data_IF_804271032530
#
_entry.id   IF_804271032530
#
_cell.length_a   1.000
_cell.length_b   1.000
_cell.length_c   1.000
_cell.angle_alpha   90.00
_cell.angle_beta   90.00
_cell.angle_gamma   90.00
#
_symmetry.space_group_name_H-M   'P 1'
#
loop_
_entity.id
_entity.type
_entity.pdbx_description
1 polymer ?
#
# COMPACT_ATOMS: atom_id res chain seq x y z
N UNK A 1 -27.70 47.48 -5.06
CA UNK A 1 -27.23 48.03 -4.10
C UNK A 1 -26.21 49.24 -4.23
N UNK A 2 -26.46 50.24 -3.57
CA UNK A 2 -25.56 51.14 -3.80
C UNK A 2 -24.28 51.10 -2.80
N UNK A 3 -23.35 50.09 -2.66
CA UNK A 3 -22.78 49.71 -1.42
C UNK A 3 -21.28 50.47 -2.20
N UNK A 4 -20.78 51.09 -2.13
CA UNK A 4 -19.55 51.99 -2.40
C UNK A 4 -18.61 52.71 -1.36
N UNK A 5 -17.94 51.29 -0.97
CA UNK A 5 -17.05 51.64 0.51
C UNK A 5 -15.47 52.78 -0.16
N UNK A 6 -15.39 53.58 0.72
CA UNK A 6 -13.90 54.49 0.17
C UNK A 6 -12.53 53.55 -0.37
N UNK A 7 -12.66 52.73 0.29
CA UNK A 7 -11.27 51.54 -0.30
C UNK A 7 -11.78 50.56 -1.01
N UNK A 8 -11.40 50.33 -2.46
CA UNK A 8 -12.02 49.51 -3.68
C UNK A 8 -11.37 48.43 -3.16
N UNK A 9 -10.88 47.65 -2.84
CA UNK A 9 -10.74 46.36 -2.49
C UNK A 9 -11.94 45.49 -1.15
N UNK A 10 -12.65 46.44 -0.59
CA UNK A 10 -13.53 46.03 0.01
C UNK A 10 -15.18 45.98 -1.07
N UNK A 11 -14.75 46.10 -2.43
CA UNK A 11 -16.06 46.28 -3.23
C UNK A 11 -16.46 44.75 -2.95
N UNK A 12 -17.88 44.88 -3.50
CA UNK A 12 -18.73 43.18 -3.57
C UNK A 12 -17.61 43.04 -5.17
N UNK A 13 -17.37 43.51 -5.76
CA UNK A 13 -16.18 43.21 -7.49
C UNK A 13 -15.43 42.61 -6.91
N UNK A 14 -14.54 43.13 -5.83
CA UNK A 14 -13.44 42.14 -5.47
C UNK A 14 -13.47 40.98 -4.53
N UNK A 15 -14.71 41.12 -3.55
CA UNK A 15 -14.89 40.24 -2.50
C UNK A 15 -15.47 39.10 -3.96
N UNK A 16 -16.71 39.76 -4.96
CA UNK A 16 -16.57 38.35 -5.67
C UNK A 16 -15.90 37.64 -6.55
N UNK A 17 -14.71 38.07 -6.74
CA UNK A 17 -13.52 38.30 -7.02
C UNK A 17 -13.07 36.91 -6.45
N UNK A 18 -12.39 37.51 -5.21
CA UNK A 18 -11.52 36.77 -4.03
C UNK A 18 -12.78 35.21 -3.95
N UNK A 19 -13.73 35.49 -3.59
CA UNK A 19 -13.97 34.33 -3.28
C UNK A 19 -14.18 33.39 -4.47
N UNK A 20 -14.56 33.54 -5.35
CA UNK A 20 -14.23 32.51 -6.83
C UNK A 20 -12.82 32.16 -7.01
N UNK A 21 -11.70 33.01 -7.33
CA UNK A 21 -10.55 32.10 -6.34
C UNK A 21 -10.28 31.29 -5.93
N UNK A 22 -10.99 31.31 -4.50
CA UNK A 22 -10.75 30.70 -3.20
C UNK A 22 -11.57 29.18 -3.48
N UNK A 23 -12.90 29.26 -4.10
CA UNK A 23 -13.28 28.22 -4.73
C UNK A 23 -12.27 27.25 -5.75
N UNK A 24 -12.19 27.57 -6.89
CA UNK A 24 -10.70 27.45 -7.80
C UNK A 24 -10.03 26.54 -6.94
N UNK A 25 -9.13 27.46 -5.81
CA UNK A 25 -8.23 26.85 -5.12
C UNK A 25 -8.40 25.25 -3.95
N UNK A 26 -10.04 25.80 -3.36
CA UNK A 26 -10.04 24.79 -2.82
C UNK A 26 -10.58 23.68 -3.70
N UNK A 27 -11.01 23.75 -4.54
CA UNK A 27 -11.50 22.96 -5.59
C UNK A 27 -10.31 21.93 -6.37
N UNK A 28 -9.15 22.35 -6.42
CA UNK A 28 -7.65 22.31 -6.84
C UNK A 28 -7.24 21.37 -6.04
N UNK A 29 -7.54 21.75 -4.98
CA UNK A 29 -6.54 20.80 -3.61
C UNK A 29 -7.63 19.78 -3.51
N UNK A 30 -8.81 19.50 -3.28
CA UNK A 30 -9.61 18.61 -3.09
C UNK A 30 -9.57 17.85 -4.17
N UNK A 31 -9.35 17.85 -5.48
CA UNK A 31 -8.81 17.18 -7.04
C UNK A 31 -7.30 16.60 -6.44
N UNK A 32 -6.09 17.48 -6.15
CA UNK A 32 -5.38 16.98 -5.50
C UNK A 32 -4.94 15.46 -4.66
N UNK A 33 -5.30 16.08 -3.74
CA UNK A 33 -5.82 14.97 -2.52
C UNK A 33 -6.19 13.41 -3.16
N UNK A 34 -7.40 13.77 -3.58
CA UNK A 34 -8.07 12.56 -4.25
C UNK A 34 -7.26 11.84 -5.41
N UNK A 35 -6.72 12.18 -5.95
CA UNK A 35 -5.70 11.77 -7.28
C UNK A 35 -4.54 11.15 -6.87
N UNK A 36 -3.60 12.10 -5.57
CA UNK A 36 -2.61 11.27 -4.20
C UNK A 36 -3.38 10.18 -4.04
N UNK A 37 -4.39 9.95 -3.39
CA UNK A 37 -5.26 8.74 -2.97
C UNK A 37 -5.82 7.68 -3.68
N UNK A 38 -5.97 7.92 -4.53
CA UNK A 38 -6.12 7.25 -6.19
C UNK A 38 -4.49 6.55 -6.51
N UNK A 39 -3.24 7.23 -6.32
CA UNK A 39 -2.65 6.77 -6.38
C UNK A 39 -1.37 5.53 -5.70
N UNK A 40 -1.94 5.95 -4.59
CA UNK A 40 -1.91 5.16 -3.48
C UNK A 40 -2.09 4.15 -3.21
N UNK A 41 -4.18 3.58 -3.75
CA UNK A 41 -4.42 2.37 -3.35
C UNK A 41 -3.78 1.66 -4.87
N UNK A 42 -3.41 2.19 -6.15
CA UNK A 42 -2.65 1.36 -7.06
C UNK A 42 -1.28 1.10 -6.57
N UNK A 43 -1.10 2.18 -5.88
CA UNK A 43 0.33 1.16 -5.45
C UNK A 43 0.50 0.07 -4.08
N UNK A 44 -0.37 -0.22 -3.52
CA UNK A 44 -1.24 -0.91 -2.37
C UNK A 44 -1.15 -2.23 -3.24
N UNK A 45 -2.27 -1.63 -4.38
CA UNK A 45 -2.83 -3.64 -5.14
C UNK A 45 -1.75 -3.42 -6.41
N UNK A 46 -0.25 -2.96 -6.56
CA UNK A 46 0.82 -3.86 -7.13
C UNK A 46 1.64 -4.32 -6.02
N UNK A 47 1.51 -3.88 -4.76
CA UNK A 47 2.74 -4.44 -3.72
C UNK A 47 1.70 -5.89 -3.70
N UNK A 48 0.39 -6.26 -3.45
CA UNK A 48 -0.23 -7.20 -3.03
C UNK A 48 -0.20 -7.60 -4.58
N UNK A 49 -0.13 -7.71 -5.52
CA UNK A 49 0.16 -8.68 -7.00
C UNK A 49 1.68 -8.70 -6.87
N UNK A 50 2.74 -8.14 -6.49
CA UNK A 50 3.73 -8.39 -6.60
C UNK A 50 4.13 -9.69 -5.61
N UNK A 51 3.62 -9.53 -3.90
CA UNK A 51 3.50 -10.19 -2.98
C UNK A 51 3.22 -11.40 -3.54
N UNK A 52 2.15 -11.93 -3.68
CA UNK A 52 1.32 -12.93 -4.23
C UNK A 52 2.32 -13.55 -5.81
N UNK A 53 2.93 -13.23 -6.48
CA UNK A 53 3.87 -13.45 -7.53
C UNK A 53 5.00 -14.18 -6.82
N UNK A 54 5.49 -13.81 -5.49
CA UNK A 54 6.81 -13.88 -5.05
C UNK A 54 6.48 -15.00 -4.08
N UNK A 55 5.40 -15.24 -3.79
CA UNK A 55 4.89 -16.53 -3.11
C UNK A 55 4.48 -17.81 -3.72
N UNK A 56 4.13 -17.62 -5.12
CA UNK A 56 3.87 -18.35 -5.87
C UNK A 56 5.18 -18.88 -6.51
N UNK A 57 6.30 -18.04 -6.58
CA UNK A 57 7.47 -18.10 -7.16
C UNK A 57 8.23 -19.14 -6.42
N UNK A 58 7.89 -19.03 -4.90
CA UNK A 58 8.84 -19.79 -4.23
C UNK A 58 7.87 -21.46 -3.83
N UNK A 59 6.62 -21.27 -3.79
CA UNK A 59 6.18 -22.59 -4.24
C UNK A 59 6.21 -23.50 -5.36
N UNK A 60 6.61 -22.62 -6.19
CA UNK A 60 6.94 -23.03 -8.20
C UNK A 60 8.49 -24.20 -7.75
N UNK A 61 9.46 -23.04 -7.34
CA UNK A 61 10.71 -23.23 -6.71
C UNK A 61 10.77 -24.82 -6.23
N UNK A 62 9.68 -24.49 -4.60
CA UNK A 62 10.09 -25.69 -3.88
C UNK A 62 9.21 -27.24 -4.67
N UNK A 63 7.95 -26.57 -5.47
CA UNK A 63 7.43 -28.07 -6.49
C UNK A 63 9.16 -28.63 -7.32
N UNK A 64 9.44 -27.81 -7.91
CA UNK A 64 10.26 -28.62 -9.61
C UNK A 64 11.50 -28.91 -8.61
N UNK A 65 11.99 -28.52 -7.35
CA UNK A 65 13.44 -28.78 -7.16
C UNK A 65 13.53 -29.77 -6.09
N UNK A 66 12.07 -29.61 -5.23
CA UNK A 66 11.77 -30.50 -4.07
C UNK A 66 12.64 -29.81 -2.91
N UNK A 67 12.02 -29.38 -1.52
CA UNK A 67 11.92 -29.25 -0.52
C UNK A 67 13.12 -28.86 -0.03
N UNK A 68 14.28 -29.80 -0.20
CA UNK A 68 15.41 -30.06 0.50
C UNK A 68 16.68 -29.72 -0.44
N UNK A 69 16.38 -29.13 -1.49
CA UNK A 69 16.93 -28.49 -2.62
C UNK A 69 17.91 -27.19 -2.38
N UNK A 70 19.02 -27.02 -2.89
CA UNK A 70 19.91 -25.80 -2.74
C UNK A 70 18.96 -24.47 -3.27
N UNK A 71 17.92 -24.67 -4.60
CA UNK A 71 17.77 -23.77 -4.92
C UNK A 71 16.35 -23.36 -3.95
N UNK A 72 15.94 -23.80 -3.43
CA UNK A 72 15.03 -23.39 -2.32
C UNK A 72 15.56 -22.30 -1.23
N UNK A 73 17.04 -23.35 -0.81
CA UNK A 73 17.72 -22.37 0.15
C UNK A 73 17.88 -20.77 -0.61
N UNK A 74 18.27 -20.62 -1.30
CA UNK A 74 18.71 -19.20 -2.31
C UNK A 74 17.64 -18.17 -2.16
N UNK A 75 16.58 -18.84 -1.95
CA UNK A 75 15.13 -18.43 -2.10
C UNK A 75 15.05 -17.62 -0.69
N UNK A 76 15.82 -17.85 0.41
CA UNK A 76 16.28 -17.55 2.32
C UNK A 76 15.04 -18.54 2.95
N UNK A 77 14.78 -19.80 2.01
CA UNK A 77 14.08 -20.63 3.22
C UNK A 77 15.25 -21.49 4.11
N UNK A 78 15.21 -22.32 4.50
CA UNK A 78 15.88 -22.99 5.58
C UNK A 78 15.53 -24.59 4.79
N UNK A 79 16.39 -25.57 4.88
CA UNK A 79 16.07 -26.68 4.09
C UNK A 79 15.37 -27.90 5.31
N UNK A 80 14.81 -28.89 5.02
CA UNK A 80 14.11 -30.52 6.25
C UNK A 80 15.65 -30.51 6.78
N UNK A 81 16.88 -30.91 5.95
CA UNK A 81 17.75 -31.62 6.79
C UNK A 81 18.78 -30.38 7.58
N UNK A 82 18.27 -29.28 7.65
CA UNK A 82 19.33 -28.40 8.20
C UNK A 82 18.48 -28.23 9.20
N UNK A 83 16.90 -28.65 9.76
CA UNK A 83 16.59 -28.21 11.16
C UNK A 83 17.01 -29.71 11.86
N UNK A 84 17.01 -29.26 13.48
CA UNK A 84 17.13 -30.24 13.86
C UNK A 84 16.06 -31.07 14.53
N UNK A 85 16.46 -32.58 14.06
CA UNK A 85 15.87 -33.65 14.15
C UNK A 85 14.45 -33.38 15.51
N UNK A 86 13.11 -33.54 15.38
CA UNK A 86 12.14 -33.70 16.52
C UNK A 86 12.53 -34.64 16.73
N UNK A 87 12.91 -34.34 18.59
CA UNK A 87 12.60 -35.93 19.63
C UNK A 87 10.92 -36.12 19.77
N UNK A 88 10.73 -36.92 19.58
CA UNK A 88 9.14 -37.75 19.93
C UNK A 88 9.69 -37.95 21.61
N UNK A 89 8.29 -37.37 22.32
CA UNK A 89 8.04 -37.32 23.52
C UNK A 89 7.35 -38.92 23.61
N UNK A 90 8.37 -39.62 24.86
CA UNK A 90 7.69 -41.25 25.03
C UNK A 90 6.34 -40.69 25.18
N UNK A 91 5.41 -42.26 24.48
CA UNK A 91 4.32 -42.30 24.57
C UNK A 91 3.89 -42.76 26.28
N UNK A 92 3.59 -41.67 26.80
CA UNK A 92 2.57 -42.02 28.25
C UNK A 92 1.50 -43.25 28.06
N UNK A 93 1.62 -44.39 28.83
CA UNK A 93 0.64 -45.35 28.98
C UNK A 93 -0.70 -44.85 29.37
N UNK A 94 -1.74 -45.30 28.73
CA UNK A 94 -3.29 -44.94 28.89
C UNK A 94 -3.49 -45.96 30.12
N UNK A 95 -3.48 -45.25 31.41
CA UNK A 95 -4.34 -45.96 32.26
C UNK A 95 -6.17 -46.35 32.05
#
# INVERSE_FOLDING_TARGET
TNYAPANSAFSTAAITTAHAELLAAQTTEAQTAAAAAAARDNAVAKEWNFHNLMLGTKDQVTAQFGRNSNEVQSLGRKKPSEYKARTRKPKTPKT
#
